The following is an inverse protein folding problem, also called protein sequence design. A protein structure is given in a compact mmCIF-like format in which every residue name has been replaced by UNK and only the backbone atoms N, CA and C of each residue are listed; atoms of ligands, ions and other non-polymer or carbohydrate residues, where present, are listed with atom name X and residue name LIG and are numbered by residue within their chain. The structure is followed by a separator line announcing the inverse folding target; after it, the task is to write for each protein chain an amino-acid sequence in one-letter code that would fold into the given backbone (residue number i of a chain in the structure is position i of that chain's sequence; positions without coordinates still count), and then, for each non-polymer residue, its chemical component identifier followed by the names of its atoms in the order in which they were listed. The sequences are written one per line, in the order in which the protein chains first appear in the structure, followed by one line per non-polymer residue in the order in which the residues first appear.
data_IF_140979504699
#
_entry.id   IF_140979504699
#
_cell.length_a   1.000
_cell.length_b   1.000
_cell.length_c   1.000
_cell.angle_alpha   90.00
_cell.angle_beta   90.00
_cell.angle_gamma   90.00
#
_symmetry.space_group_name_H-M   'P 1'
#
loop_
_entity.id
_entity.type
_entity.pdbx_description
1 polymer ?
#
# COMPACT_ATOMS: atom_id res chain seq x y z
N UNK A 1 25.38 16.05 -10.76
CA UNK A 1 24.32 16.10 -11.22
C UNK A 1 23.83 15.37 -13.04
N UNK A 2 24.35 16.01 -13.64
CA UNK A 2 24.15 15.41 -15.03
C UNK A 2 24.59 13.99 -15.45
N UNK A 3 25.84 13.52 -14.94
CA UNK A 3 26.27 12.44 -14.88
C UNK A 3 25.30 11.09 -14.38
N UNK A 4 25.24 11.29 -13.24
CA UNK A 4 24.28 10.69 -12.79
C UNK A 4 23.08 10.17 -13.42
N UNK A 5 22.24 10.95 -14.21
CA UNK A 5 21.60 10.85 -15.07
C UNK A 5 21.67 10.40 -16.41
N UNK A 6 22.90 10.39 -16.66
CA UNK A 6 23.36 9.35 -18.01
C UNK A 6 23.35 7.87 -17.59
N UNK A 7 24.14 7.75 -16.25
CA UNK A 7 24.15 6.19 -15.81
C UNK A 7 22.92 5.62 -15.77
N UNK A 8 22.07 6.25 -15.10
CA UNK A 8 20.48 5.60 -15.26
C UNK A 8 19.99 5.55 -16.47
N UNK A 9 20.09 6.69 -17.38
CA UNK A 9 19.48 6.24 -18.75
C UNK A 9 19.96 5.27 -19.27
N UNK A 10 21.56 5.23 -19.48
CA UNK A 10 21.46 4.05 -20.19
C UNK A 10 21.70 2.68 -19.17
N UNK A 11 21.33 2.81 -18.51
CA UNK A 11 20.90 1.33 -17.31
C UNK A 11 19.73 1.03 -17.33
N UNK A 12 18.59 2.42 -17.91
CA UNK A 12 17.16 2.09 -18.54
C UNK A 12 16.94 1.50 -19.40
N UNK A 13 17.90 2.09 -20.64
CA UNK A 13 17.90 1.79 -22.01
C UNK A 13 18.40 0.37 -22.03
N UNK A 14 19.04 -0.47 -21.84
CA UNK A 14 19.77 -1.47 -21.60
C UNK A 14 18.81 -2.31 -21.01
N UNK A 15 17.86 -2.25 -19.94
CA UNK A 15 16.81 -3.06 -19.14
C UNK A 15 15.81 -3.28 -19.68
N UNK A 16 15.33 -2.26 -20.94
CA UNK A 16 14.20 -2.04 -21.85
C UNK A 16 14.63 -2.34 -23.07
N UNK A 17 16.17 -3.46 -23.22
CA UNK A 17 16.33 -3.68 -24.51
C UNK A 17 16.54 -5.40 -24.39
N UNK A 18 16.61 -5.66 -22.76
CA UNK A 18 16.32 -6.60 -22.48
C UNK A 18 15.19 -7.16 -22.46
N UNK A 19 14.41 -6.54 -21.97
CA UNK A 19 12.62 -6.58 -21.83
C UNK A 19 12.34 -7.11 -23.57
N UNK A 20 12.88 -6.45 -24.25
CA UNK A 20 12.39 -6.16 -25.55
C UNK A 20 12.72 -7.52 -25.92
N UNK A 21 14.11 -8.27 -25.82
CA UNK A 21 14.36 -9.53 -26.00
C UNK A 21 13.79 -10.32 -25.57
N UNK A 22 13.53 -10.56 -24.05
CA UNK A 22 13.05 -11.64 -23.38
C UNK A 22 11.18 -11.75 -23.93
N UNK A 23 11.07 -10.59 -24.43
CA UNK A 23 9.32 -10.41 -25.18
C UNK A 23 8.83 -11.00 -26.38
N UNK A 24 10.04 -10.62 -27.31
CA UNK A 24 10.59 -11.61 -28.47
C UNK A 24 10.83 -12.61 -28.53
N UNK A 25 11.32 -13.56 -27.29
CA UNK A 25 11.46 -15.09 -27.48
C UNK A 25 10.52 -15.57 -26.64
N UNK A 26 9.36 -14.98 -25.74
CA UNK A 26 8.20 -15.48 -25.44
C UNK A 26 7.57 -15.66 -26.17
N UNK A 27 6.27 -17.20 -26.16
CA UNK A 27 4.78 -17.11 -27.13
C UNK A 27 3.96 -16.23 -26.50
N UNK A 28 3.04 -15.46 -27.74
CA UNK A 28 1.95 -14.64 -27.23
C UNK A 28 1.09 -15.56 -25.67
N UNK A 29 0.77 -16.77 -25.45
CA UNK A 29 0.49 -17.67 -24.05
C UNK A 29 1.29 -16.93 -23.41
N UNK A 30 2.01 -16.77 -23.27
CA UNK A 30 3.34 -16.86 -22.25
C UNK A 30 2.86 -15.45 -21.82
N UNK A 31 2.89 -14.55 -22.43
CA UNK A 31 2.82 -12.94 -22.25
C UNK A 31 1.48 -12.46 -21.54
N UNK A 32 0.74 -13.47 -22.37
CA UNK A 32 -0.35 -13.16 -21.68
C UNK A 32 -0.98 -13.76 -20.21
N UNK A 33 -0.09 -14.99 -19.89
CA UNK A 33 0.02 -15.08 -18.81
C UNK A 33 0.93 -14.38 -17.34
N UNK A 34 1.50 -13.79 -17.78
CA UNK A 34 2.34 -13.18 -17.11
C UNK A 34 1.91 -11.74 -17.15
N UNK A 35 1.27 -11.34 -17.61
CA UNK A 35 0.17 -9.94 -17.43
C UNK A 35 -0.77 -9.99 -16.34
N UNK A 36 -1.63 -11.45 -16.74
CA UNK A 36 -2.30 -11.98 -15.57
C UNK A 36 -2.14 -11.85 -14.30
N UNK A 37 -0.54 -12.70 -14.43
CA UNK A 37 -0.07 -12.97 -13.21
C UNK A 37 0.45 -11.88 -12.40
N UNK A 38 1.16 -10.73 -13.19
CA UNK A 38 1.22 -9.19 -12.92
C UNK A 38 0.38 -8.58 -12.41
N UNK A 39 -1.11 -8.46 -13.16
CA UNK A 39 -2.38 -7.89 -12.32
C UNK A 39 -2.63 -8.17 -11.06
N UNK A 40 -2.90 -9.79 -11.06
CA UNK A 40 -3.19 -10.58 -9.69
C UNK A 40 -2.21 -9.84 -8.85
N UNK A 41 -1.08 -9.55 -8.85
CA UNK A 41 -0.28 -9.85 -7.81
C UNK A 41 -0.58 -7.85 -7.74
N UNK A 42 -0.37 -7.06 -8.21
CA UNK A 42 -0.98 -5.58 -7.98
C UNK A 42 -1.92 -5.66 -7.37
N UNK A 43 -2.86 -6.49 -8.09
CA UNK A 43 -4.14 -6.45 -7.23
C UNK A 43 -4.78 -6.97 -5.55
N UNK A 44 -3.69 -7.69 -5.95
CA UNK A 44 -3.37 -8.64 -3.80
C UNK A 44 -2.58 -7.01 -3.36
N UNK A 45 -1.67 -6.49 -4.00
CA UNK A 45 -1.28 -5.47 -3.06
C UNK A 45 -1.72 -4.61 -3.05
N UNK A 46 -2.99 -3.98 -4.13
CA UNK A 46 -4.08 -2.96 -3.30
C UNK A 46 -4.25 -3.75 -2.16
N UNK A 47 -5.39 -4.59 -2.24
CA UNK A 47 -6.27 -5.05 -1.66
C UNK A 47 -5.37 -5.56 -0.14
N UNK A 48 -4.35 -5.75 0.13
CA UNK A 48 -3.61 -5.86 1.36
C UNK A 48 -2.89 -4.24 2.16
N UNK A 49 -2.97 -3.39 0.79
CA UNK A 49 -2.90 -2.09 1.09
C UNK A 49 -4.04 -1.36 1.87
N UNK A 50 -5.06 -1.65 1.48
CA UNK A 50 -6.59 -1.35 1.59
C UNK A 50 -6.95 -1.88 2.94
N UNK A 51 -6.65 -3.23 3.23
CA UNK A 51 -6.88 -3.53 4.82
C UNK A 51 -5.93 -3.27 5.42
N UNK A 52 -4.74 -3.46 5.35
CA UNK A 52 -4.09 -2.60 6.54
C UNK A 52 -3.91 -0.91 6.93
N UNK A 53 -4.68 -0.14 6.23
CA UNK A 53 -5.10 0.69 6.04
C UNK A 53 -6.25 1.31 7.25
N UNK A 54 -7.13 0.41 6.91
CA UNK A 54 -8.41 -0.19 7.45
C UNK A 54 -8.03 -0.57 9.20
N UNK A 55 -7.41 -1.56 9.04
CA UNK A 55 -7.09 -1.80 10.51
C UNK A 55 -6.22 -0.83 11.23
N UNK A 56 -5.60 -0.21 10.61
CA UNK A 56 -4.94 0.77 11.31
C UNK A 56 -6.68 1.79 11.55
N UNK A 57 -6.85 2.62 10.75
CA UNK A 57 -7.96 3.46 11.16
C UNK A 57 -8.71 2.63 12.03
N UNK A 58 -9.17 1.59 12.41
CA UNK A 58 -10.05 0.96 13.63
C UNK A 58 -9.28 1.34 14.80
N UNK A 59 -7.71 0.47 14.47
CA UNK A 59 -7.40 0.89 15.94
C UNK A 59 -7.22 2.60 16.45
N UNK A 60 -7.41 3.27 15.51
CA UNK A 60 -7.46 5.16 16.21
C UNK A 60 -8.84 5.17 16.40
N UNK A 61 -9.97 4.66 15.89
CA UNK A 61 -11.40 4.76 16.27
C UNK A 61 -11.40 3.99 17.70
N UNK A 62 -11.04 3.10 17.64
CA UNK A 62 -11.09 1.91 19.28
C UNK A 62 -10.31 2.97 20.24
N UNK A 63 -9.49 3.44 20.16
CA UNK A 63 -8.56 4.39 21.11
C UNK A 63 -9.17 5.49 21.31
N UNK A 64 -10.34 6.39 20.42
CA UNK A 64 -10.36 7.29 19.98
C UNK A 64 -11.59 7.21 21.07
N UNK A 65 -12.82 6.30 20.67
CA UNK A 65 -13.74 5.84 21.82
C UNK A 65 -13.50 4.96 23.21
N UNK A 66 -11.96 4.68 23.68
CA UNK A 66 -12.20 4.33 24.49
C UNK A 66 -11.76 5.59 25.55
N UNK A 67 -11.19 6.43 25.07
CA UNK A 67 -10.80 8.06 25.72
C UNK A 67 -11.99 8.84 25.60
N UNK A 68 -13.28 9.14 24.72
CA UNK A 68 -14.24 9.52 25.20
C UNK A 68 -15.31 8.96 26.15
N UNK A 69 -15.34 7.33 26.70
CA UNK A 69 -15.97 7.12 27.60
C UNK A 69 -15.58 7.05 28.76
N UNK A 70 -14.16 7.22 29.03
CA UNK A 70 -13.12 7.61 30.05
C UNK A 70 -13.62 9.06 30.66
N UNK A 71 -13.77 9.96 29.61
CA UNK A 71 -14.09 11.38 29.91
C UNK A 71 -15.41 11.40 30.08
N UNK A 72 -16.15 10.85 29.52
CA UNK A 72 -17.75 10.58 30.40
C UNK A 72 -18.19 10.22 31.23
N UNK A 73 -17.65 9.11 31.58
CA UNK A 73 -17.04 8.54 33.14
C UNK A 73 -16.77 9.12 34.25
N UNK A 74 -15.65 10.05 34.11
CA UNK A 74 -14.99 11.31 34.84
C UNK A 74 -15.50 12.31 34.82
N UNK A 75 -16.48 13.15 33.50
CA UNK A 75 -17.40 14.19 33.58
C UNK A 75 -18.58 13.58 34.57
N UNK A 76 -18.91 12.30 34.69
CA UNK A 76 -20.64 12.04 35.36
C UNK A 76 -19.70 11.87 36.56
N UNK A 77 -18.91 11.40 37.11
CA UNK A 77 -18.51 11.04 38.27
C UNK A 77 -18.13 12.52 38.93
N UNK A 78 -17.18 13.35 38.26
CA UNK A 78 -17.21 14.71 38.96
C UNK A 78 -18.67 15.45 38.93
N UNK A 79 -19.58 15.23 38.07
CA UNK A 79 -20.87 16.30 38.52
C UNK A 79 -21.68 15.65 39.58
N UNK A 80 -21.77 14.03 39.61
CA UNK A 80 -22.59 12.95 41.01
C UNK A 80 -22.02 13.62 42.17
N UNK A 81 -20.15 14.04 42.31
CA UNK A 81 -20.17 14.39 43.49
C UNK A 81 -20.27 16.09 44.22
N UNK A 82 -20.79 16.42 43.09
CA UNK A 82 -20.99 17.62 43.29
C UNK A 82 -23.02 17.81 44.19
N UNK A 83 -23.72 17.32 44.44
CA UNK A 83 -24.98 17.21 45.11
C UNK A 83 -24.51 16.41 45.90
#
# INVERSE_FOLDING_TARGET
MLQLNDTQNEAFGNFVQRIDFFLGTLHHEQIVALSYMLSASVLFCFIGYILRKSVRQKKILKQLQTKDTIWKKQYNENHSSQT
#
